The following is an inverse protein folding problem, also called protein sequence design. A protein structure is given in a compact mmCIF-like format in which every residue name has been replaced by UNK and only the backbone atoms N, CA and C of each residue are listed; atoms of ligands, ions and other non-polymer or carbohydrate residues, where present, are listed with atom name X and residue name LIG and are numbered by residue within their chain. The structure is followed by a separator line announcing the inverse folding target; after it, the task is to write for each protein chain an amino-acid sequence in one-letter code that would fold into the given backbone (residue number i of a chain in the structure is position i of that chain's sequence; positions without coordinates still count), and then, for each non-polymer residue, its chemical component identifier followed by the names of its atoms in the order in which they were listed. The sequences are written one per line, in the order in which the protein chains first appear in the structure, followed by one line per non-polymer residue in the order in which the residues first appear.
data_IF_424877469276
#
_entry.id   IF_424877469276
#
_cell.length_a   1.000
_cell.length_b   1.000
_cell.length_c   1.000
_cell.angle_alpha   90.00
_cell.angle_beta   90.00
_cell.angle_gamma   90.00
#
_symmetry.space_group_name_H-M   'P 1'
#
loop_
_entity.id
_entity.type
_entity.pdbx_description
1 polymer ?
#
# COMPACT_ATOMS: atom_id res chain seq x y z
N UNK A 1 16.07 9.70 5.65
CA UNK A 1 15.56 8.60 5.64
C UNK A 1 16.44 7.40 5.13
N UNK A 2 16.91 6.63 5.69
CA UNK A 2 17.88 5.46 4.72
C UNK A 2 16.89 4.22 4.57
N UNK A 3 17.19 4.23 3.60
CA UNK A 3 16.35 2.88 2.39
C UNK A 3 17.13 1.63 2.72
N UNK A 4 16.63 1.07 3.94
CA UNK A 4 17.21 -0.44 4.34
C UNK A 4 16.51 -1.55 3.58
N UNK A 5 15.71 -1.80 2.59
CA UNK A 5 14.60 -2.84 2.27
C UNK A 5 15.81 -4.51 1.93
N UNK A 6 17.26 -4.50 1.49
CA UNK A 6 17.92 -5.63 1.54
C UNK A 6 18.35 -6.07 2.81
N UNK A 7 17.64 -5.27 4.13
CA UNK A 7 17.98 -5.59 5.88
C UNK A 7 16.79 -6.03 6.36
N UNK A 8 15.64 -5.90 5.74
CA UNK A 8 14.55 -6.31 6.46
C UNK A 8 14.25 -7.72 6.03
N UNK A 9 13.66 -8.49 6.62
CA UNK A 9 13.23 -9.56 6.13
C UNK A 9 11.89 -10.52 5.98
N UNK A 10 11.00 -9.66 7.10
CA UNK A 10 9.85 -9.87 6.89
C UNK A 10 9.09 -8.42 7.16
N UNK A 11 9.05 -7.94 6.18
CA UNK A 11 8.40 -6.32 5.99
C UNK A 11 6.99 -6.39 6.75
N UNK A 12 5.90 -7.10 6.56
CA UNK A 12 4.70 -7.27 6.56
C UNK A 12 4.80 -6.95 8.40
N UNK A 13 5.51 -7.53 9.22
CA UNK A 13 5.64 -7.86 10.71
C UNK A 13 6.54 -7.19 11.37
N UNK A 14 7.88 -6.33 10.85
CA UNK A 14 8.50 -5.95 11.07
C UNK A 14 8.33 -4.21 11.95
N UNK A 15 8.46 -3.92 12.91
CA UNK A 15 8.17 -2.64 12.95
C UNK A 15 9.67 -1.35 12.29
N UNK A 16 9.18 -0.41 11.89
CA UNK A 16 10.55 0.64 11.35
C UNK A 16 10.63 1.66 11.74
N UNK A 17 11.67 2.42 11.35
CA UNK A 17 11.93 4.00 12.04
C UNK A 17 12.80 4.50 10.78
N UNK A 18 12.80 5.81 10.53
CA UNK A 18 13.25 6.61 10.08
C UNK A 18 14.80 6.29 9.42
N UNK A 19 15.49 6.24 10.33
CA UNK A 19 16.78 5.58 10.12
C UNK A 19 16.67 4.00 9.59
N UNK A 20 15.72 2.99 9.67
CA UNK A 20 15.32 1.47 8.75
C UNK A 20 14.55 1.86 8.27
N UNK A 21 13.98 2.22 7.28
CA UNK A 21 12.89 2.53 6.17
C UNK A 21 12.86 1.45 4.79
N UNK A 22 11.44 1.57 4.32
CA UNK A 22 11.30 0.21 3.18
C UNK A 22 12.02 1.34 1.81
N UNK A 23 12.27 2.87 2.10
CA UNK A 23 12.14 3.38 0.86
C UNK A 23 11.46 3.35 -0.36
N UNK A 24 10.07 4.12 0.34
CA UNK A 24 9.09 4.13 -1.01
C UNK A 24 8.51 5.55 -1.12
N UNK A 25 8.14 5.69 -2.27
CA UNK A 25 7.71 7.21 -2.35
C UNK A 25 6.01 7.02 -2.06
N UNK A 26 5.57 7.61 -1.12
CA UNK A 26 4.29 7.97 -0.74
C UNK A 26 3.43 9.00 -1.37
N UNK A 27 2.57 8.44 -2.11
CA UNK A 27 1.54 9.66 -3.24
C UNK A 27 0.31 9.65 -2.42
N UNK A 28 0.09 9.11 -1.18
CA UNK A 28 -1.42 9.36 -0.54
C UNK A 28 -1.08 8.62 0.53
N UNK A 29 -2.01 10.24 1.62
CA UNK A 29 -1.93 9.85 3.17
C UNK A 29 -3.61 9.42 3.42
N UNK A 30 -3.89 8.78 3.97
CA UNK A 30 -5.24 8.40 4.87
C UNK A 30 -5.13 8.66 6.55
N UNK A 31 -6.18 9.24 6.77
CA UNK A 31 -6.08 9.87 8.65
C UNK A 31 -6.30 8.38 8.83
N UNK A 32 -6.34 7.63 9.82
CA UNK A 32 -7.13 6.37 10.84
C UNK A 32 -7.32 6.94 12.32
N UNK A 33 -8.51 7.03 12.92
CA UNK A 33 -8.28 7.21 14.24
C UNK A 33 -8.96 5.64 15.28
N UNK A 34 -7.96 5.33 16.01
CA UNK A 34 -8.09 4.28 17.01
C UNK A 34 -7.83 4.51 18.46
N UNK A 35 -8.85 4.25 19.46
CA UNK A 35 -8.57 4.37 20.94
C UNK A 35 -7.91 5.82 21.17
N UNK A 36 -7.97 6.28 20.51
CA UNK A 36 -7.81 8.54 21.28
C UNK A 36 -6.79 8.21 20.07
N UNK A 37 -5.98 7.71 19.60
CA UNK A 37 -4.84 7.43 18.77
C UNK A 37 -5.08 7.87 17.55
N UNK A 38 -3.98 8.63 16.83
CA UNK A 38 -4.24 8.83 15.42
C UNK A 38 -3.02 8.33 14.80
N UNK A 39 -3.29 7.11 13.00
CA UNK A 39 -2.50 6.71 12.76
C UNK A 39 -2.49 7.23 11.15
N UNK A 40 -1.75 6.91 10.78
CA UNK A 40 -1.71 7.49 8.99
C UNK A 40 -1.35 6.38 8.01
N UNK A 41 -2.09 6.06 7.44
CA UNK A 41 -2.30 5.03 6.24
C UNK A 41 -1.55 6.12 5.07
N UNK A 42 -0.31 5.13 4.68
CA UNK A 42 0.40 5.77 3.77
C UNK A 42 0.35 4.76 2.28
N UNK A 43 -0.01 5.45 0.89
CA UNK A 43 -0.27 4.08 -0.01
C UNK A 43 1.32 4.76 -0.70
N UNK A 44 2.40 3.76 -1.03
CA UNK A 44 3.46 4.22 -1.90
C UNK A 44 4.19 3.04 -2.98
N UNK A 45 5.07 3.65 -3.59
CA UNK A 45 5.51 2.89 -4.66
C UNK A 45 7.19 2.66 -4.62
N UNK A 46 7.46 1.93 -5.18
CA UNK A 46 9.01 1.31 -4.76
C UNK A 46 8.81 0.76 -6.05
N UNK A 47 10.49 1.42 -7.00
CA UNK A 47 11.16 0.22 -7.84
C UNK A 47 12.08 -0.25 -6.77
N UNK A 48 12.16 -1.50 -7.21
CA UNK A 48 13.33 -2.80 -6.41
C UNK A 48 14.56 -2.64 -7.75
N UNK A 49 13.99 -3.33 -8.84
CA UNK A 49 14.95 -3.70 -9.87
C UNK A 49 13.90 -3.40 -11.22
N UNK A 50 15.50 -3.97 -12.32
CA UNK A 50 14.43 -3.70 -13.70
C UNK A 50 13.51 -4.80 -14.12
N UNK A 51 13.38 -5.84 -13.52
CA UNK A 51 12.42 -6.71 -12.89
C UNK A 51 10.85 -6.46 -12.14
N UNK A 52 11.71 -5.84 -10.97
CA UNK A 52 10.12 -5.50 -10.29
C UNK A 52 10.11 -4.49 -9.57
N UNK A 53 8.84 -4.39 -9.17
CA UNK A 53 8.30 -3.03 -8.90
C UNK A 53 7.58 -3.52 -7.23
N UNK A 54 7.23 -2.60 -6.41
CA UNK A 54 6.41 -2.54 -5.00
C UNK A 54 5.49 -1.19 -5.49
N UNK A 55 4.17 -1.86 -4.43
CA UNK A 55 3.22 -0.43 -4.29
C UNK A 55 3.31 -1.36 -2.56
N UNK A 56 2.82 -0.59 -1.66
CA UNK A 56 3.10 -0.51 -0.11
C UNK A 56 2.16 0.22 0.76
N UNK A 57 1.38 -0.48 1.28
CA UNK A 57 0.26 0.21 1.97
C UNK A 57 0.79 0.19 3.51
N UNK A 58 1.18 1.56 3.94
CA UNK A 58 2.60 1.61 5.68
C UNK A 58 1.54 2.37 6.56
N UNK A 59 1.75 1.61 7.71
CA UNK A 59 0.95 2.54 8.68
C UNK A 59 1.97 3.01 9.28
N UNK A 60 1.71 4.49 9.38
CA UNK A 60 2.98 5.38 9.89
C UNK A 60 2.04 5.52 11.44
N UNK A 61 3.04 6.21 12.29
CA UNK A 61 2.54 6.91 13.44
C UNK A 61 3.57 7.18 14.41
N UNK A 62 3.09 7.91 15.60
CA UNK A 62 3.96 8.71 16.69
C UNK A 62 4.21 7.88 17.82
N UNK A 63 4.84 7.92 18.22
CA UNK A 63 5.27 6.86 19.89
C UNK A 63 5.83 7.91 20.41
N UNK A 64 5.42 8.78 21.28
CA UNK A 64 6.25 10.50 22.01
C UNK A 64 6.34 10.95 20.95
N UNK A 65 7.72 11.85 20.55
CA UNK A 65 7.85 12.27 19.72
C UNK A 65 8.28 11.37 18.30
N UNK A 66 8.34 10.20 18.09
CA UNK A 66 9.22 9.86 17.38
C UNK A 66 7.78 9.03 16.14
N UNK A 67 8.55 9.12 15.01
CA UNK A 67 8.01 8.13 13.75
C UNK A 67 8.36 7.27 14.17
N UNK A 68 7.50 6.28 14.00
CA UNK A 68 7.33 5.01 13.87
C UNK A 68 6.36 4.07 12.55
N UNK A 69 6.82 3.01 11.85
CA UNK A 69 6.51 2.62 10.83
C UNK A 69 5.77 1.29 11.34
N UNK A 70 4.87 0.47 10.63
CA UNK A 70 4.62 -1.21 10.75
C UNK A 70 3.38 -0.91 12.51
N UNK A 71 2.39 -0.39 12.14
CA UNK A 71 1.20 -0.72 13.47
C UNK A 71 0.69 -2.08 13.10
N UNK A 72 0.44 -3.04 13.79
CA UNK A 72 -0.59 -4.34 13.53
C UNK A 72 -2.63 -3.57 13.06
N UNK A 73 -2.86 -2.75 12.35
CA UNK A 73 -4.18 -1.79 11.65
C UNK A 73 -4.71 -2.51 10.61
N UNK A 74 -4.07 -3.46 9.65
CA UNK A 74 -4.43 -4.22 8.47
C UNK A 74 -4.62 -5.29 9.28
N UNK A 75 -5.76 -6.25 9.17
CA UNK A 75 -6.49 -7.26 8.99
C UNK A 75 -6.91 -8.31 7.43
N UNK A 76 -6.18 -9.14 7.80
CA UNK A 76 -6.27 -10.21 6.32
C UNK A 76 -6.57 -11.22 6.96
N UNK A 77 -8.06 -12.04 6.93
CA UNK A 77 -8.75 -12.77 7.66
C UNK A 77 -8.56 -13.22 9.11
N UNK A 78 -7.29 -14.23 9.29
CA UNK A 78 -7.69 -13.93 11.27
C UNK A 78 -6.03 -12.93 11.43
N UNK A 79 -5.02 -12.69 10.42
CA UNK A 79 -3.92 -11.88 10.84
C UNK A 79 -4.28 -10.77 10.67
N UNK A 80 -2.78 -10.06 11.63
CA UNK A 80 -2.76 -8.47 11.97
C UNK A 80 -1.38 -8.44 11.02
N UNK A 81 -1.46 -7.26 10.21
CA UNK A 81 -0.43 -6.78 9.66
C UNK A 81 0.10 -5.81 10.25
N UNK A 82 1.43 -4.96 10.04
CA UNK A 82 1.53 -4.34 10.04
C UNK A 82 1.82 -3.25 8.69
N UNK A 83 2.18 -3.83 7.39
CA UNK A 83 1.67 -3.70 6.46
C UNK A 83 1.46 -4.27 5.30
N UNK A 84 1.08 -4.15 4.16
CA UNK A 84 0.96 -4.91 2.77
C UNK A 84 1.82 -3.94 1.42
N UNK A 85 2.65 -5.43 1.20
CA UNK A 85 3.59 -5.35 0.30
C UNK A 85 3.52 -5.87 -0.65
N UNK A 86 3.20 -5.12 -2.02
CA UNK A 86 2.55 -6.28 -3.33
C UNK A 86 3.86 -5.91 -4.12
N UNK A 87 4.95 -7.20 -4.68
CA UNK A 87 5.56 -7.05 -5.90
C UNK A 87 5.03 -8.02 -6.62
N UNK A 88 5.46 -7.08 -8.02
CA UNK A 88 4.78 -7.58 -9.26
C UNK A 88 6.04 -6.84 -10.31
N UNK A 89 5.55 -8.18 -11.47
CA UNK A 89 6.45 -7.07 -12.90
C UNK A 89 6.78 -5.65 -13.25
N UNK A 90 8.15 -5.44 -13.20
CA UNK A 90 8.03 -3.55 -13.49
C UNK A 90 7.75 -3.45 -14.71
N UNK A 91 7.32 -4.22 -15.77
CA UNK A 91 6.16 -4.06 -16.93
C UNK A 91 4.41 -4.27 -16.80
N UNK A 92 4.34 -4.38 -15.55
CA UNK A 92 2.37 -4.63 -15.24
C UNK A 92 2.45 -3.13 -14.68
N UNK A 93 1.74 -2.91 -14.90
CA UNK A 93 0.80 -1.80 -13.98
C UNK A 93 -0.44 -2.19 -12.78
N UNK A 94 -0.21 -1.55 -11.62
CA UNK A 94 -1.08 -2.38 -10.36
C UNK A 94 -1.48 -0.89 -9.84
N UNK A 95 -3.21 -1.04 -10.06
CA UNK A 95 -3.68 0.23 -9.20
C UNK A 95 -3.62 -0.27 -7.53
N UNK A 96 -3.51 0.96 -6.87
CA UNK A 96 -3.54 1.20 -5.24
C UNK A 96 -4.06 2.58 -5.10
N UNK A 97 -5.14 2.71 -4.44
CA UNK A 97 -5.60 4.25 -4.24
C UNK A 97 -6.91 4.17 -3.03
N UNK A 98 -6.99 5.30 -2.67
CA UNK A 98 -8.42 5.12 -1.79
C UNK A 98 -9.21 6.14 -2.61
N UNK A 99 -10.40 5.08 -2.47
CA UNK A 99 -11.65 5.36 -3.22
C UNK A 99 -12.68 5.84 -2.04
N UNK A 100 -12.97 7.64 -2.82
CA UNK A 100 -14.33 8.40 -1.49
C UNK A 100 -15.24 7.56 -1.68
N UNK A 101 -15.68 7.40 -2.79
CA UNK A 101 -17.15 6.72 -2.94
C UNK A 101 -17.37 5.71 -2.48
N UNK A 102 -16.37 4.32 -2.66
CA UNK A 102 -16.24 3.26 -2.06
C UNK A 102 -15.83 3.80 -0.53
N UNK A 103 -15.04 4.84 0.08
CA UNK A 103 -14.84 5.06 1.45
C UNK A 103 -13.74 3.89 1.48
N UNK A 104 -12.87 3.43 0.69
CA UNK A 104 -11.69 2.30 1.37
C UNK A 104 -10.81 2.56 0.34
N UNK A 105 -9.32 1.51 0.78
CA UNK A 105 -8.56 1.94 -0.31
C UNK A 105 -8.91 0.46 -0.87
N UNK A 106 -8.45 1.05 -2.24
CA UNK A 106 -8.67 -0.18 -3.36
C UNK A 106 -7.51 -0.69 -4.37
N UNK A 107 -7.22 -1.84 -4.73
CA UNK A 107 -6.21 -2.35 -5.46
C UNK A 107 -6.31 -3.50 -6.10
N UNK A 108 -5.55 -4.12 -7.07
CA UNK A 108 -5.72 -5.11 -8.33
C UNK A 108 -5.89 -6.27 -7.05
N UNK A 109 -6.50 -7.41 -7.65
CA UNK A 109 -5.92 -8.67 -7.11
C UNK A 109 -4.89 -9.33 -7.86
N UNK A 110 -4.14 -10.00 -6.93
CA UNK A 110 -3.20 -11.22 -7.54
C UNK A 110 -3.44 -12.21 -7.51
N UNK A 111 -3.84 -12.75 -8.61
CA UNK A 111 -3.97 -14.43 -8.41
C UNK A 111 -2.39 -15.26 -8.19
N UNK A 112 -2.16 -15.73 -7.07
CA UNK A 112 -1.24 -16.64 -6.94
C UNK A 112 -1.20 -17.70 -7.97
N UNK A 113 -0.23 -17.56 -9.27
CA UNK A 113 -0.06 -18.64 -9.97
C UNK A 113 0.41 -20.09 -9.68
N UNK A 114 -0.90 -20.94 -9.45
CA UNK A 114 -0.43 -22.76 -8.74
C UNK A 114 0.55 -22.94 -9.69
N UNK A 115 1.09 -22.85 -11.03
CA UNK A 115 1.40 -23.44 -11.81
C UNK A 115 3.07 -22.94 -11.85
N UNK A 116 3.44 -22.22 -11.07
CA UNK A 116 4.92 -21.28 -11.39
C UNK A 116 5.01 -20.54 -9.83
N UNK A 117 5.17 -20.89 -8.81
CA UNK A 117 5.24 -20.45 -7.43
C UNK A 117 6.75 -19.79 -7.50
N UNK A 118 6.55 -18.89 -8.41
CA UNK A 118 7.87 -17.75 -7.71
C UNK A 118 7.74 -16.53 -9.64
N UNK A 119 7.16 -17.31 -10.39
CA UNK A 119 6.52 -16.05 -11.19
C UNK A 119 5.52 -14.78 -10.87
N UNK A 120 6.36 -13.22 -11.19
CA UNK A 120 5.91 -12.68 -10.67
C UNK A 120 4.68 -12.02 -11.36
N UNK A 121 3.54 -12.32 -10.29
CA UNK A 121 2.04 -12.17 -9.94
C UNK A 121 1.77 -10.98 -11.51
N UNK A 122 0.33 -10.85 -11.89
CA UNK A 122 0.04 -9.62 -12.31
C UNK A 122 -1.60 -9.43 -11.93
N UNK A 123 -2.01 -8.45 -12.14
CA UNK A 123 -3.63 -8.05 -11.68
C UNK A 123 -4.30 -9.49 -12.47
N UNK A 124 -5.27 -10.05 -11.96
CA UNK A 124 -6.31 -10.95 -12.70
C UNK A 124 -7.63 -10.00 -13.16
N UNK A 125 -7.58 -9.28 -13.16
CA UNK A 125 -8.76 -8.23 -13.44
C UNK A 125 -10.04 -7.81 -12.22
N UNK A 126 -9.87 -8.57 -11.21
CA UNK A 126 -10.61 -8.46 -10.02
C UNK A 126 -9.82 -7.16 -9.39
N UNK A 127 -10.80 -6.99 -8.12
CA UNK A 127 -10.08 -5.71 -7.02
C UNK A 127 -10.24 -6.16 -5.46
N UNK A 128 -9.47 -6.26 -5.09
CA UNK A 128 -9.69 -6.31 -3.27
C UNK A 128 -9.65 -4.58 -2.80
N UNK A 129 -10.68 -4.48 -1.48
CA UNK A 129 -10.60 -3.67 -0.89
C UNK A 129 -9.99 -3.74 0.79
N UNK A 130 -9.70 -2.24 1.41
CA UNK A 130 -9.07 -2.43 2.68
C UNK A 130 -10.25 -1.76 3.09
N UNK A 131 -11.38 -1.79 3.75
CA UNK A 131 -12.61 -0.63 4.20
C UNK A 131 -12.13 -0.45 6.19
N UNK A 132 -12.39 0.60 6.54
CA UNK A 132 -12.20 0.96 8.03
C UNK A 132 -13.39 0.15 8.77
N UNK A 133 -12.91 -0.16 9.91
CA UNK A 133 -14.05 -0.46 10.38
C UNK A 133 -13.19 -0.93 12.35
N UNK A 134 -14.28 -0.05 12.97
CA UNK A 134 -13.59 0.15 14.60
C UNK A 134 -12.02 0.89 14.72
N UNK A 135 -12.00 1.31 13.64
CA UNK A 135 -10.11 2.34 13.45
C UNK A 135 -9.27 0.97 12.92
N UNK A 136 -9.89 -0.26 12.15
CA UNK A 136 -8.57 -1.24 11.82
C UNK A 136 -9.07 -1.49 10.15
N UNK A 137 -8.80 -1.28 9.74
CA UNK A 137 -8.81 -1.66 8.06
C UNK A 137 -8.61 -3.53 7.97
N UNK A 138 -9.87 -3.71 7.19
CA UNK A 138 -10.95 -5.32 6.74
C UNK A 138 -10.41 -5.43 5.21
N UNK A 139 -9.47 -6.54 4.84
CA UNK A 139 -9.93 -7.02 3.55
C UNK A 139 -11.35 -7.69 3.17
N UNK A 140 -11.63 -6.86 2.57
CA UNK A 140 -12.38 -7.41 1.19
C UNK A 140 -12.25 -8.37 0.13
N UNK A 141 -12.38 -9.50 -0.56
CA UNK A 141 -11.94 -9.29 -1.78
C UNK A 141 -13.37 -9.59 -2.66
N UNK A 142 -12.76 -9.37 -4.28
CA UNK A 142 -13.67 -9.41 -5.35
C UNK A 142 -14.88 -8.44 -4.85
N UNK A 143 -14.71 -6.89 -4.53
CA UNK A 143 -15.15 -6.03 -4.55
C UNK A 143 -15.49 -5.44 -5.80
N UNK A 144 -17.07 -5.10 -6.31
CA UNK A 144 -17.68 -4.57 -7.13
C UNK A 144 -17.24 -2.75 -6.93
N UNK A 145 -16.04 -2.19 -7.81
CA UNK A 145 -15.71 -0.76 -8.04
C UNK A 145 -16.82 -0.32 -9.38
N UNK A 146 -16.66 0.93 -9.19
CA UNK A 146 -17.17 1.46 -10.21
C UNK A 146 -16.00 2.17 -10.56
N UNK A 147 -15.49 1.50 -11.77
CA UNK A 147 -13.96 1.83 -12.46
C UNK A 147 -14.57 3.11 -13.68
N UNK A 148 -15.44 3.68 -13.31
CA UNK A 148 -15.23 5.31 -14.38
C UNK A 148 -14.20 6.18 -13.93
N UNK A 149 -13.01 5.28 -14.52
CA UNK A 149 -11.60 6.10 -14.56
C UNK A 149 -12.20 7.97 -14.81
N UNK A 150 -12.31 8.28 -13.81
CA UNK A 150 -12.62 10.48 -14.27
C UNK A 150 -10.94 10.36 -13.72
N UNK A 151 -10.88 11.38 -15.53
CA UNK A 151 -9.53 11.99 -15.30
C UNK A 151 -9.09 13.02 -14.44
N UNK A 152 -8.02 13.15 -13.88
CA UNK A 152 -8.02 14.25 -12.86
C UNK A 152 -7.98 15.46 -13.95
N UNK A 153 -9.42 16.42 -13.68
CA UNK A 153 -9.22 17.84 -13.78
C UNK A 153 -8.53 18.46 -13.12
N UNK A 154 -7.01 19.12 -14.08
CA UNK A 154 -5.84 20.21 -13.30
C UNK A 154 -4.58 19.48 -12.55
N UNK A 155 -4.33 18.47 -13.17
CA UNK A 155 -2.90 19.03 -12.69
C UNK A 155 -2.20 19.65 -13.92
N UNK A 156 -1.44 21.06 -13.07
CA UNK A 156 -0.53 21.61 -14.13
C UNK A 156 0.60 20.49 -14.66
N UNK A 157 0.65 21.22 -15.66
CA UNK A 157 1.40 20.77 -16.65
C UNK A 157 2.79 21.44 -16.28
N UNK A 158 3.50 20.57 -16.30
CA UNK A 158 5.32 20.33 -15.75
C UNK A 158 5.34 21.61 -16.95
N UNK A 159 6.68 22.96 -16.58
CA UNK A 159 7.42 23.84 -17.10
C UNK A 159 8.31 23.19 -18.23
N UNK A 160 7.65 23.96 -19.66
CA UNK A 160 8.59 23.63 -20.38
C UNK A 160 9.48 23.85 -20.13
N UNK A 161 10.44 22.87 -20.83
CA UNK A 161 12.25 23.04 -20.62
C UNK A 161 12.22 24.40 -22.03
N UNK A 162 12.96 25.32 -21.18
CA UNK A 162 13.76 26.17 -22.42
C UNK A 162 14.71 25.43 -22.62
#
# INVERSE_FOLDING_TARGET
MNDSTNVIQKPESEKLYPGRWLGAVYYSIIQVRKSGKTYYTLLGWKGKDQKQTEKIIEILYYDGNQVKFGFPLIKTGSVFRNRMVFSFNAQASMILHFDKKYNGIVFDHFSSNINNPGSLSGPDGTYDALKIQKGKWILFHDVEVSTKWEPRENLPLPPEKK
#
